data_IF_608569559480
#
_entry.id   IF_608569559480
#
_cell.length_a   1.000
_cell.length_b   1.000
_cell.length_c   1.000
_cell.angle_alpha   90.00
_cell.angle_beta   90.00
_cell.angle_gamma   90.00
#
_symmetry.space_group_name_H-M   'P 1'
#
loop_
_entity.id
_entity.type
_entity.pdbx_description
1 polymer ?
#
# COMPACT_ATOMS: atom_id res chain seq x y z
N UNK A 1 -2.81 21.41 19.67
CA UNK A 1 -4.00 22.46 19.57
C UNK A 1 -4.10 22.72 18.48
N UNK A 2 -2.87 22.57 17.59
CA UNK A 2 -3.36 23.27 15.89
C UNK A 2 -4.27 22.56 15.32
N UNK A 3 -3.63 21.60 15.04
CA UNK A 3 -4.02 20.21 14.15
C UNK A 3 -5.62 20.18 14.21
N UNK A 4 -5.88 19.50 16.02
CA UNK A 4 -7.37 19.36 16.28
C UNK A 4 -8.35 20.74 15.79
N UNK A 5 -7.74 21.80 16.12
CA UNK A 5 -8.30 23.31 15.47
C UNK A 5 -8.70 23.12 13.61
N UNK A 6 -7.47 22.64 13.14
CA UNK A 6 -7.72 22.78 11.79
C UNK A 6 -8.80 21.73 10.95
N UNK A 7 -9.06 20.52 11.55
CA UNK A 7 -9.56 19.18 11.88
C UNK A 7 -11.22 19.92 11.87
N UNK A 8 -11.59 20.73 13.02
CA UNK A 8 -13.00 21.03 13.33
C UNK A 8 -13.09 22.23 12.42
N UNK A 9 -12.20 23.11 11.76
CA UNK A 9 -12.50 24.16 10.95
C UNK A 9 -12.81 23.17 9.23
N UNK A 10 -11.94 22.57 8.89
CA UNK A 10 -12.45 21.78 7.86
C UNK A 10 -13.88 20.85 8.12
N UNK A 11 -14.04 20.53 9.14
CA UNK A 11 -15.23 19.60 9.38
C UNK A 11 -16.43 20.44 9.05
N UNK A 12 -16.58 21.89 9.80
CA UNK A 12 -17.33 22.75 9.55
C UNK A 12 -17.75 23.31 7.52
N UNK A 13 -16.87 22.80 6.86
CA UNK A 13 -16.82 23.33 5.64
C UNK A 13 -17.60 22.36 4.88
N UNK A 14 -17.61 21.05 5.44
CA UNK A 14 -18.79 20.28 5.15
C UNK A 14 -19.97 20.34 5.15
N UNK A 15 -20.59 21.26 5.93
CA UNK A 15 -21.73 21.74 6.31
C UNK A 15 -22.33 22.76 5.19
N UNK A 16 -21.05 23.23 4.88
CA UNK A 16 -21.26 24.77 3.62
C UNK A 16 -21.28 23.84 2.16
N UNK A 17 -20.56 22.83 2.00
CA UNK A 17 -20.30 22.24 0.46
C UNK A 17 -20.55 20.84 0.33
N UNK A 18 -20.76 20.58 1.29
CA UNK A 18 -20.99 18.20 1.52
C UNK A 18 -19.36 17.94 1.64
N UNK A 19 -19.04 16.92 0.94
CA UNK A 19 -18.09 16.29 0.96
C UNK A 19 -17.13 16.81 0.21
N UNK A 20 -16.06 16.85 0.53
CA UNK A 20 -15.28 17.68 -0.04
C UNK A 20 -14.37 16.65 -1.27
N UNK A 21 -14.23 17.39 -2.14
CA UNK A 21 -14.26 16.74 -4.02
C UNK A 21 -13.21 17.68 -3.91
N UNK A 22 -12.43 17.14 -5.10
CA UNK A 22 -11.79 18.28 -6.39
C UNK A 22 -12.27 19.16 -6.97
N UNK A 23 -13.45 19.18 -7.15
CA UNK A 23 -14.37 20.34 -7.54
C UNK A 23 -15.30 21.31 -6.59
N UNK A 24 -14.73 20.75 -5.28
CA UNK A 24 -14.77 21.91 -4.30
C UNK A 24 -14.13 23.21 -4.34
N UNK A 25 -14.30 24.30 -4.13
CA UNK A 25 -13.66 25.15 -4.03
C UNK A 25 -12.54 25.27 -3.10
N UNK A 26 -11.25 26.11 -3.74
CA UNK A 26 -10.37 25.85 -2.58
C UNK A 26 -10.64 25.55 -0.74
N UNK A 27 -9.82 24.85 0.32
CA UNK A 27 -10.37 24.76 1.18
C UNK A 27 -8.87 25.44 1.85
N UNK A 28 -8.27 26.38 2.26
CA UNK A 28 -7.39 26.74 2.40
C UNK A 28 -6.85 26.31 3.75
N UNK A 29 -7.80 25.74 4.97
CA UNK A 29 -7.44 25.09 6.19
C UNK A 29 -6.43 23.60 5.43
N UNK A 30 -7.75 22.34 4.66
CA UNK A 30 -7.52 21.73 3.88
C UNK A 30 -5.99 21.70 3.20
N UNK A 31 -5.52 22.82 2.39
CA UNK A 31 -3.94 23.05 1.46
C UNK A 31 -2.96 23.09 2.50
N UNK A 32 -3.40 23.62 4.10
CA UNK A 32 -2.16 23.56 4.93
C UNK A 32 -2.14 22.55 5.67
N UNK A 33 -3.19 21.58 5.79
CA UNK A 33 -2.91 20.43 6.15
C UNK A 33 -2.43 19.38 5.24
N UNK A 34 -2.53 19.66 4.32
CA UNK A 34 -1.94 18.15 3.16
C UNK A 34 -0.41 19.07 2.92
N UNK A 35 0.32 20.36 3.13
CA UNK A 35 1.34 20.84 3.03
C UNK A 35 1.96 20.33 4.13
N UNK A 36 1.62 20.48 5.40
CA UNK A 36 2.47 19.63 6.71
C UNK A 36 2.26 17.96 7.14
N UNK A 37 2.07 17.41 5.88
CA UNK A 37 2.27 16.18 5.46
C UNK A 37 3.44 15.69 5.65
N UNK A 38 4.01 16.68 4.82
CA UNK A 38 5.72 16.84 4.33
C UNK A 38 6.25 17.60 4.89
N UNK A 39 5.84 18.16 6.15
CA UNK A 39 6.78 18.50 7.28
C UNK A 39 8.08 17.61 7.54
N UNK A 40 9.12 18.79 7.67
CA UNK A 40 10.36 18.42 8.46
C UNK A 40 10.45 17.46 9.77
N UNK A 41 9.52 17.78 10.77
CA UNK A 41 9.75 17.16 11.95
C UNK A 41 8.35 15.92 11.53
N UNK A 42 8.53 14.88 11.83
CA UNK A 42 8.55 13.36 11.63
C UNK A 42 6.85 13.21 12.48
N UNK A 43 6.83 13.64 13.40
CA UNK A 43 5.52 13.58 14.47
C UNK A 43 4.72 14.62 14.12
N UNK A 44 5.05 15.88 13.42
CA UNK A 44 3.91 16.60 12.77
C UNK A 44 3.04 16.08 11.58
N UNK A 45 4.54 15.67 10.70
CA UNK A 45 3.91 15.12 9.35
C UNK A 45 2.73 13.77 9.62
N UNK A 46 3.44 12.92 10.98
CA UNK A 46 2.69 11.72 10.60
C UNK A 46 1.27 12.26 11.28
N UNK A 47 1.29 12.96 12.19
CA UNK A 47 -0.46 13.79 12.78
C UNK A 47 -1.06 14.55 11.64
N UNK A 48 -0.20 14.89 11.03
CA UNK A 48 -1.09 15.80 9.81
C UNK A 48 -1.70 14.62 8.91
N UNK A 49 -0.90 13.52 8.14
CA UNK A 49 -1.50 12.64 7.93
C UNK A 49 -2.58 11.85 8.40
N UNK A 50 -2.57 11.54 9.74
CA UNK A 50 -4.03 10.70 10.16
C UNK A 50 -4.31 11.46 10.38
N UNK A 51 -4.47 13.05 10.58
CA UNK A 51 -5.80 13.85 10.40
C UNK A 51 -6.31 14.01 9.22
N UNK A 52 -5.80 13.38 7.96
CA UNK A 52 -6.53 13.55 6.70
C UNK A 52 -6.95 12.09 6.52
N UNK A 53 -6.68 11.24 6.80
CA UNK A 53 -7.34 9.79 7.04
C UNK A 53 -8.20 10.05 7.84
N UNK A 54 -8.50 10.30 8.92
CA UNK A 54 -9.61 10.59 9.98
C UNK A 54 -10.83 11.39 9.28
N UNK A 55 -10.63 12.54 8.45
CA UNK A 55 -11.29 13.13 7.55
C UNK A 55 -12.08 12.87 6.76
N UNK A 56 -11.23 11.23 5.77
CA UNK A 56 -12.04 10.96 4.84
C UNK A 56 -12.82 9.58 5.43
N UNK A 57 -12.23 8.75 6.98
CA UNK A 57 -12.98 7.91 7.47
C UNK A 57 -14.37 8.87 8.32
N UNK A 58 -14.57 10.08 8.50
CA UNK A 58 -15.76 10.61 8.87
C UNK A 58 -16.63 11.63 7.55
N UNK A 59 -16.19 10.69 6.64
CA UNK A 59 -16.69 11.37 5.25
C UNK A 59 -16.68 12.61 4.88
N UNK A 60 -15.80 13.69 5.43
CA UNK A 60 -15.64 15.02 5.35
C UNK A 60 -15.65 14.97 3.67
N UNK A 61 -14.23 14.55 3.64
CA UNK A 61 -13.28 14.71 2.50
C UNK A 61 -13.26 13.55 1.34
N UNK A 62 -13.53 13.12 0.17
CA UNK A 62 -13.72 12.00 -0.40
C UNK A 62 -12.45 11.67 -0.43
N UNK A 63 -12.19 9.93 -0.37
CA UNK A 63 -11.33 9.26 -0.60
C UNK A 63 -10.13 9.36 -1.87
N UNK A 64 -11.05 9.05 -3.01
CA UNK A 64 -10.19 9.58 -4.02
C UNK A 64 -9.71 10.57 -4.41
N UNK A 65 -10.01 11.91 -4.04
CA UNK A 65 -9.38 13.01 -3.75
C UNK A 65 -8.36 12.92 -3.08
N UNK A 66 -8.45 12.49 -1.61
CA UNK A 66 -7.13 12.50 -0.23
C UNK A 66 -6.29 11.51 -1.30
N UNK A 67 -6.22 10.47 -1.80
CA UNK A 67 -5.32 9.84 -2.53
C UNK A 67 -4.56 10.15 -3.33
N UNK A 68 -5.15 10.84 -4.69
CA UNK A 68 -4.66 12.00 -5.46
C UNK A 68 -3.63 12.75 -4.69
N UNK A 69 -4.17 13.41 -3.72
CA UNK A 69 -3.12 14.51 -2.78
C UNK A 69 -1.89 13.98 -2.70
N UNK A 70 -2.25 12.58 -1.29
CA UNK A 70 -1.18 11.88 -1.01
C UNK A 70 0.10 11.83 -2.24
N UNK A 71 -0.32 10.77 -3.07
CA UNK A 71 -0.02 10.83 -4.29
C UNK A 71 1.06 11.96 -5.20
N UNK A 72 0.64 12.88 -5.07
CA UNK A 72 0.79 13.91 -5.33
C UNK A 72 2.26 14.90 -4.67
N UNK A 73 1.97 14.62 -3.42
CA UNK A 73 2.83 15.43 -2.44
C UNK A 73 4.26 14.56 -2.28
N UNK A 74 4.37 13.01 -2.82
CA UNK A 74 4.77 11.73 -2.93
C UNK A 74 6.53 12.44 -3.69
N UNK A 75 6.85 13.01 -4.56
CA UNK A 75 8.16 13.65 -5.40
C UNK A 75 8.60 14.45 -4.23
N UNK A 76 8.16 15.35 -4.04
CA UNK A 76 8.58 16.54 -2.98
C UNK A 76 8.43 16.17 -1.47
N UNK A 77 8.12 15.13 -1.35
CA UNK A 77 7.98 15.16 0.16
C UNK A 77 9.69 14.78 0.89
N UNK A 78 9.96 15.37 1.65
CA UNK A 78 11.04 15.43 2.67
C UNK A 78 11.07 14.08 3.58
N UNK A 79 9.47 13.46 4.15
CA UNK A 79 9.64 12.36 4.75
C UNK A 79 8.48 11.69 4.04
N UNK A 80 8.57 10.70 3.49
CA UNK A 80 7.50 9.68 3.29
C UNK A 80 6.74 8.90 4.19
N UNK A 81 6.94 8.97 5.28
CA UNK A 81 6.68 8.02 6.42
C UNK A 81 5.19 8.02 6.62
N UNK A 82 4.98 9.43 7.21
CA UNK A 82 3.26 9.96 7.27
C UNK A 82 2.70 9.60 5.89
N UNK A 83 3.22 10.04 4.72
CA UNK A 83 2.23 9.56 3.55
C UNK A 83 2.15 7.68 3.35
N UNK A 84 2.93 7.17 3.23
CA UNK A 84 2.75 5.46 3.25
C UNK A 84 2.19 5.37 4.20
N UNK A 85 2.13 5.40 5.58
CA UNK A 85 1.41 4.76 6.66
C UNK A 85 -0.29 6.16 6.12
N UNK A 86 -0.63 6.89 5.64
CA UNK A 86 -1.78 6.85 5.43
C UNK A 86 -2.51 6.25 4.08
N UNK A 87 -1.55 6.44 3.21
CA UNK A 87 -2.10 5.17 1.94
C UNK A 87 -2.23 4.09 2.23
N UNK A 88 -1.83 3.30 3.52
CA UNK A 88 -1.78 1.87 4.08
C UNK A 88 -3.40 2.08 4.81
N UNK A 89 -3.35 3.42 5.50
CA UNK A 89 -5.15 3.51 6.34
C UNK A 89 -5.79 3.79 5.28
N UNK A 90 -5.97 4.03 4.37
CA UNK A 90 -6.54 4.74 3.11
C UNK A 90 -7.52 3.51 2.55
N UNK A 91 -6.12 2.37 2.28
CA UNK A 91 -6.14 1.20 1.65
C UNK A 91 -7.37 0.24 2.58
N UNK A 92 -7.06 0.17 3.71
CA UNK A 92 -7.32 -0.83 4.56
C UNK A 92 -9.15 -0.05 4.77
N UNK A 93 -9.24 1.24 5.00
CA UNK A 93 -10.74 1.73 4.64
C UNK A 93 -11.17 1.13 3.58
N UNK A 94 -10.94 1.55 2.79
CA UNK A 94 -11.47 0.98 0.78
C UNK A 94 -12.05 -0.51 0.91
N UNK A 95 -11.05 -1.38 1.76
CA UNK A 95 -10.84 -2.30 1.37
C UNK A 95 -12.23 -3.13 2.51
N UNK A 96 -12.36 -2.23 3.67
CA UNK A 96 -13.57 -2.48 4.61
C UNK A 96 -15.07 -1.64 4.11
N UNK A 97 -14.85 -1.21 3.11
CA UNK A 97 -16.40 -0.82 1.79
C UNK A 97 -16.45 -1.69 1.24
N UNK A 98 -15.23 -2.12 0.54
CA UNK A 98 -15.41 -3.52 -0.57
C UNK A 98 -16.38 -4.61 -0.10
N UNK A 99 -16.35 -5.00 1.19
CA UNK A 99 -15.78 -6.29 2.00
C UNK A 99 -17.48 -6.17 2.28
N UNK A 100 -17.73 -5.02 2.96
CA UNK A 100 -19.34 -4.96 3.48
C UNK A 100 -20.10 -4.47 2.00
N UNK A 101 -19.70 -4.46 0.78
CA UNK A 101 -20.35 -4.18 -0.15
C UNK A 101 -20.84 -5.04 -1.06
N UNK A 102 -19.66 -6.09 -1.19
CA UNK A 102 -19.80 -6.95 -2.22
C UNK A 102 -20.49 -8.76 -1.49
N UNK A 103 -21.00 -9.19 -2.17
CA UNK A 103 -22.38 -10.06 -2.06
C UNK A 103 -21.72 -11.70 -1.76
N UNK A 104 -20.26 -11.71 -2.46
CA UNK A 104 -19.40 -13.06 -2.41
C UNK A 104 -18.49 -12.87 -1.37
N UNK A 105 -18.20 -12.35 -0.79
CA UNK A 105 -17.42 -11.89 0.28
C UNK A 105 -15.88 -11.94 -0.44
N UNK A 106 -15.60 -11.96 -1.70
CA UNK A 106 -14.36 -11.92 -2.51
C UNK A 106 -13.85 -10.54 -2.94
N UNK A 107 -12.69 -9.73 -1.71
CA UNK A 107 -12.68 -8.51 -1.82
C UNK A 107 -11.66 -8.85 -3.89
N UNK A 108 -11.81 -7.95 -4.56
CA UNK A 108 -11.24 -7.59 -6.14
C UNK A 108 -10.76 -6.20 -5.96
N UNK A 109 -8.87 -6.42 -6.20
CA UNK A 109 -8.61 -4.93 -6.25
C UNK A 109 -9.10 -4.04 -6.90
N UNK A 110 -9.24 -2.86 -6.77
CA UNK A 110 -10.00 -1.84 -7.96
C UNK A 110 -8.77 -1.24 -8.47
N UNK A 111 -7.74 -1.28 -8.39
CA UNK A 111 -6.02 -0.84 -8.75
C UNK A 111 -5.77 -2.30 -9.68
N UNK A 112 -5.07 -1.35 -10.68
CA UNK A 112 -3.84 -2.75 -12.14
C UNK A 112 -2.96 -1.82 -11.72
N UNK A 113 -2.21 -2.71 -12.87
CA UNK A 113 -0.29 -2.22 -12.85
C UNK A 113 -0.28 -0.69 -13.62
N UNK A 114 -1.57 -0.77 -14.36
CA UNK A 114 -1.15 0.54 -15.36
C UNK A 114 -2.77 1.45 -14.85
N UNK A 115 -4.08 1.65 -14.68
CA UNK A 115 -5.04 2.04 -14.83
C UNK A 115 -6.22 1.57 -14.03
N UNK A 116 -6.12 2.27 -12.73
CA UNK A 116 -5.49 3.34 -11.92
C UNK A 116 -4.42 2.39 -11.36
N UNK A 117 -3.36 2.59 -11.68
CA UNK A 117 -2.03 2.14 -10.65
C UNK A 117 -2.25 1.75 -9.22
N UNK A 118 -1.80 0.74 -8.99
CA UNK A 118 -2.17 0.64 -7.51
C UNK A 118 -1.10 1.37 -6.67
N UNK A 119 -1.66 2.91 -5.61
CA UNK A 119 -0.69 3.84 -5.04
C UNK A 119 0.40 3.30 -4.72
N UNK A 120 0.98 2.32 -4.22
CA UNK A 120 2.79 2.31 -3.65
C UNK A 120 3.75 1.78 -4.58
N UNK A 121 2.97 1.27 -6.46
CA UNK A 121 3.58 1.47 -7.43
C UNK A 121 4.06 3.10 -8.09
N UNK A 122 2.89 3.59 -7.96
CA UNK A 122 2.86 5.05 -7.95
C UNK A 122 4.02 5.68 -7.19
N UNK A 123 4.17 5.31 -5.91
CA UNK A 123 5.13 5.94 -4.71
C UNK A 123 6.44 5.28 -5.14
N UNK A 124 6.24 4.16 -5.03
CA UNK A 124 7.68 3.52 -5.81
C UNK A 124 8.63 3.64 -6.66
N UNK A 125 7.76 4.47 -8.18
CA UNK A 125 8.05 5.07 -8.83
C UNK A 125 8.78 6.08 -9.14
N UNK A 126 8.33 6.85 -8.17
CA UNK A 126 8.61 8.54 -7.84
C UNK A 126 9.82 8.40 -7.38
N UNK A 127 9.96 7.50 -5.73
CA UNK A 127 10.77 7.25 -4.47
C UNK A 127 11.23 6.07 -4.63
N UNK A 128 12.21 5.12 -5.16
CA UNK A 128 12.94 3.92 -5.36
C UNK A 128 13.20 3.53 -4.04
N UNK A 129 13.49 4.36 -3.35
CA UNK A 129 14.39 4.16 -1.63
C UNK A 129 13.21 3.78 -0.87
N UNK A 130 11.89 3.58 -1.07
CA UNK A 130 10.87 4.22 -0.58
C UNK A 130 10.70 2.65 0.11
N UNK A 131 11.06 1.48 -0.54
CA UNK A 131 10.77 0.07 -0.88
C UNK A 131 10.73 -0.36 0.34
N UNK A 132 11.40 -0.20 1.79
CA UNK A 132 11.59 -0.66 3.17
C UNK A 132 10.54 -0.26 3.68
N UNK A 133 9.63 0.59 3.50
CA UNK A 133 8.98 1.34 4.71
C UNK A 133 7.64 0.68 3.82
N UNK A 134 7.58 0.72 2.71
CA UNK A 134 6.12 0.00 1.82
C UNK A 134 6.22 -1.53 2.24
N UNK A 135 7.10 -2.50 2.17
CA UNK A 135 7.21 -3.72 3.03
C UNK A 135 6.92 -3.85 4.29
N UNK A 136 7.21 -2.60 5.30
CA UNK A 136 7.16 -2.94 6.52
C UNK A 136 5.45 -2.62 7.00
N UNK A 137 4.79 -1.69 5.92
CA UNK A 137 3.39 -1.55 6.02
C UNK A 137 2.64 -2.71 5.41
N UNK A 138 3.17 -3.23 4.55
CA UNK A 138 2.80 -4.50 3.84
C UNK A 138 2.49 -6.16 5.30
N UNK A 139 4.05 -6.17 5.72
CA UNK A 139 3.92 -7.07 6.74
C UNK A 139 2.50 -6.76 7.83
N UNK A 140 2.94 -5.79 8.18
CA UNK A 140 1.71 -4.92 9.02
C UNK A 140 0.10 -5.38 8.83
N UNK A 141 -0.27 -5.14 7.29
CA UNK A 141 -1.52 -5.67 6.66
C UNK A 141 -1.61 -7.28 6.96
N UNK A 142 -0.33 -7.86 6.57
CA UNK A 142 -0.52 -9.37 6.93
C UNK A 142 -0.70 -9.61 7.88
N UNK A 143 -0.35 -8.79 9.23
CA UNK A 143 -0.45 -8.97 10.44
C UNK A 143 -1.78 -8.83 11.29
N UNK A 144 -2.41 -8.50 10.48
CA UNK A 144 -3.66 -6.93 11.06
C UNK A 144 -4.20 -8.27 11.86
N UNK A 145 -5.07 -7.23 12.74
CA UNK A 145 -5.97 -7.67 13.94
C UNK A 145 -7.32 -8.51 13.35
N UNK A 146 -7.69 -7.07 12.01
CA UNK A 146 -8.83 -7.22 11.81
C UNK A 146 -8.34 -8.22 10.89
N UNK A 147 -9.49 -9.61 11.18
CA UNK A 147 -9.11 -10.78 9.99
C UNK A 147 -9.77 -10.63 8.97
N UNK A 148 -10.17 -9.39 8.53
CA UNK A 148 -10.58 -9.10 6.43
C UNK A 148 -10.03 -8.69 6.14
N UNK A 149 -8.90 -7.97 7.05
CA UNK A 149 -7.65 -6.96 6.20
C UNK A 149 -6.88 -8.35 6.36
N UNK A 150 -6.39 -8.87 6.92
CA UNK A 150 -5.42 -10.23 7.14
C UNK A 150 -6.19 -11.12 5.94
N UNK A 151 -7.30 -11.33 5.79
CA UNK A 151 -7.84 -12.18 4.39
C UNK A 151 -7.26 -12.11 3.08
N UNK A 152 -7.75 -10.37 3.28
CA UNK A 152 -7.60 -9.75 1.79
C UNK A 152 -6.01 -9.28 1.38
N UNK A 153 -5.94 -8.68 2.28
CA UNK A 153 -4.32 -8.10 2.43
C UNK A 153 -3.23 -8.71 0.91
N UNK A 154 -3.43 -9.50 0.40
CA UNK A 154 -2.50 -10.06 -0.41
C UNK A 154 -3.16 -9.79 -2.10
N UNK A 155 -4.97 -9.83 -2.18
CA UNK A 155 -5.50 -9.35 -3.04
C UNK A 155 -5.55 -8.03 -2.84
N UNK A 156 -5.35 -7.31 -1.91
CA UNK A 156 -5.09 -5.64 -2.01
C UNK A 156 -3.85 -5.13 -3.01
N UNK A 157 -3.21 -6.32 -2.72
CA UNK A 157 -1.63 -6.07 -2.60
C UNK A 157 -1.23 -6.50 -3.72
N UNK A 158 -1.81 -7.58 -4.27
CA UNK A 158 -1.83 -7.73 -5.77
C UNK A 158 -1.32 -7.07 -6.69
N UNK A 159 -1.47 -6.01 -7.28
CA UNK A 159 -1.12 -5.43 -8.61
C UNK A 159 0.73 -4.98 -8.00
N UNK A 160 0.78 -4.39 -6.89
CA UNK A 160 1.90 -3.94 -6.39
C UNK A 160 2.86 -5.09 -6.40
N UNK A 161 2.57 -6.40 -5.61
CA UNK A 161 3.05 -7.25 -5.89
C UNK A 161 3.49 -8.00 -7.15
N UNK A 162 2.46 -7.69 -8.00
CA UNK A 162 3.07 -8.00 -9.34
C UNK A 162 3.88 -7.06 -9.85
N UNK A 163 3.94 -6.07 -9.52
CA UNK A 163 4.83 -4.91 -10.37
C UNK A 163 6.22 -5.22 -10.54
N UNK A 164 6.34 -5.57 -8.45
CA UNK A 164 7.91 -5.66 -7.91
C UNK A 164 8.37 -7.08 -8.56
N UNK A 165 7.73 -8.33 -8.33
CA UNK A 165 7.99 -9.67 -8.38
C UNK A 165 8.54 -9.53 -10.43
N UNK A 166 7.43 -9.49 -10.97
CA UNK A 166 7.34 -9.31 -12.39
C UNK A 166 7.67 -8.26 -13.34
N UNK A 167 8.71 -7.35 -12.38
CA UNK A 167 9.06 -6.60 -13.38
C UNK A 167 10.34 -6.41 -14.43
N UNK A 168 9.83 -6.59 -15.80
CA UNK A 168 10.50 -7.24 -17.09
C UNK A 168 11.84 -6.82 -17.21
N UNK A 169 12.25 -5.67 -16.41
CA UNK A 169 13.55 -4.58 -16.70
C UNK A 169 14.84 -5.77 -15.77
N UNK A 170 13.86 -6.56 -14.66
CA UNK A 170 14.46 -6.93 -13.96
C UNK A 170 15.87 -6.12 -13.26
N UNK A 171 15.51 -4.86 -12.68
CA UNK A 171 16.42 -3.74 -12.53
C UNK A 171 17.39 -4.24 -11.31
N UNK A 172 18.77 -4.61 -11.17
CA UNK A 172 19.52 -5.14 -10.06
C UNK A 172 19.24 -3.89 -8.46
N UNK A 173 18.55 -3.02 -9.03
CA UNK A 173 17.81 -1.64 -8.36
C UNK A 173 16.51 -2.35 -7.51
N UNK A 174 16.00 -3.03 -7.53
CA UNK A 174 14.92 -3.72 -6.96
C UNK A 174 14.88 -4.87 -6.50
N UNK A 175 16.77 -5.91 -6.94
CA UNK A 175 17.09 -7.05 -6.64
C UNK A 175 17.12 -7.51 -5.04
N UNK A 176 16.82 -6.59 -4.10
CA UNK A 176 17.11 -6.57 -2.30
C UNK A 176 15.35 -6.45 -1.92
N UNK A 177 14.71 -5.53 -2.94
CA UNK A 177 12.76 -5.53 -2.47
C UNK A 177 12.56 -6.75 -3.00
N UNK A 178 12.88 -7.26 -4.14
CA UNK A 178 11.96 -8.77 -4.64
C UNK A 178 12.53 -9.84 -3.52
N UNK A 179 13.74 -9.75 -3.03
CA UNK A 179 14.22 -10.90 -2.35
C UNK A 179 13.18 -10.73 -0.93
N UNK A 180 13.48 -9.63 -0.32
CA UNK A 180 12.44 -9.00 1.10
C UNK A 180 11.02 -9.67 0.98
N UNK A 181 10.60 -8.77 -0.42
CA UNK A 181 9.03 -9.28 -0.41
C UNK A 181 8.84 -10.68 -0.60
N UNK A 182 9.70 -11.16 -1.38
CA UNK A 182 9.30 -12.62 -1.20
C UNK A 182 9.47 -13.93 0.05
N UNK A 183 10.26 -13.52 0.58
CA UNK A 183 10.77 -13.67 2.69
C UNK A 183 9.13 -13.18 3.13
N UNK A 184 9.32 -11.55 2.99
CA UNK A 184 7.73 -11.30 3.69
C UNK A 184 6.67 -12.34 3.71
N UNK A 185 6.36 -12.54 2.26
CA UNK A 185 4.92 -13.40 1.55
C UNK A 185 5.10 -14.50 2.14
N UNK A 186 6.43 -15.12 1.93
CA UNK A 186 6.49 -16.76 3.03
C UNK A 186 6.19 -16.61 4.43
N UNK A 187 6.93 -15.75 5.20
CA UNK A 187 6.60 -15.58 6.26
C UNK A 187 5.28 -14.82 6.98
N UNK A 188 4.66 -14.12 6.00
CA UNK A 188 3.49 -14.13 6.58
C UNK A 188 2.30 -13.77 6.22
N UNK A 189 2.45 -14.60 4.87
CA UNK A 189 1.20 -15.08 5.03
C UNK A 189 0.67 -16.51 5.40
N UNK A 190 -0.46 -16.75 5.87
CA UNK A 190 -0.81 -17.59 6.22
C UNK A 190 -0.43 -18.94 5.07
N UNK A 191 0.43 -20.00 5.71
CA UNK A 191 1.30 -20.74 5.10
C UNK A 191 1.30 -20.94 3.58
N UNK A 192 0.24 -20.99 3.29
CA UNK A 192 -0.60 -21.45 2.43
C UNK A 192 -0.53 -20.19 1.03
N UNK A 193 -1.25 -19.39 1.56
CA UNK A 193 -1.70 -17.97 0.54
C UNK A 193 -0.42 -17.30 0.32
N UNK A 194 0.77 -16.50 0.63
CA UNK A 194 2.05 -16.23 -0.30
C UNK A 194 2.35 -17.68 -0.95
N UNK A 195 2.48 -18.88 -0.35
CA UNK A 195 2.82 -19.29 -1.68
C UNK A 195 1.64 -19.57 -2.91
N UNK A 196 0.30 -20.01 -2.25
CA UNK A 196 -0.20 -19.67 -3.58
C UNK A 196 -0.20 -18.21 -4.51
N UNK A 197 0.18 -17.42 -3.81
CA UNK A 197 0.05 -16.18 -5.02
C UNK A 197 1.73 -16.43 -5.46
N UNK A 198 2.90 -17.11 -4.58
CA UNK A 198 3.78 -17.00 -5.73
C UNK A 198 4.05 -17.80 -6.77
N UNK A 199 3.08 -19.07 -6.46
CA UNK A 199 2.98 -20.08 -7.37
C UNK A 199 2.20 -19.82 -8.67
N UNK A 200 1.24 -18.98 -8.61
CA UNK A 200 0.10 -18.49 -9.45
C UNK A 200 0.57 -17.09 -10.35
N UNK A 201 1.89 -16.90 -9.83
CA UNK A 201 2.16 -15.50 -10.45
C UNK A 201 3.85 -16.44 -11.64
N UNK A 202 3.73 -17.43 -11.48
CA UNK A 202 5.36 -17.95 -11.97
C UNK A 202 4.73 -18.20 -13.61
N UNK A 203 3.78 -18.59 -14.20
CA UNK A 203 3.24 -18.76 -15.51
C UNK A 203 3.39 -16.69 -16.37
N UNK A 204 3.72 -15.88 -15.48
CA UNK A 204 3.58 -14.02 -15.85
C UNK A 204 5.32 -13.94 -16.00
N UNK A 205 6.65 -14.73 -15.47
CA UNK A 205 7.65 -14.41 -15.38
C UNK A 205 8.04 -15.11 -16.83
N UNK A 206 8.64 -13.66 -17.51
CA UNK A 206 9.35 -13.77 -18.77
C UNK A 206 10.26 -14.46 -19.04
N UNK A 207 11.04 -15.30 -19.74
CA UNK A 207 11.98 -15.86 -19.75
C UNK A 207 12.47 -15.54 -20.73
N UNK A 208 13.03 -14.76 -21.48
CA UNK A 208 13.80 -14.38 -22.76
C UNK A 208 15.26 -14.21 -22.38
N UNK A 209 15.99 -14.64 -21.89
CA UNK A 209 17.70 -14.65 -21.70
C UNK A 209 18.05 -15.58 -20.50
N UNK A 210 19.30 -16.16 -20.57
CA UNK A 210 20.00 -16.92 -19.51
C UNK A 210 20.23 -16.15 -18.70
N UNK A 211 20.01 -15.01 -18.00
CA UNK A 211 19.73 -14.03 -16.76
C UNK A 211 18.65 -13.90 -16.34
N UNK A 212 17.82 -14.01 -17.17
CA UNK A 212 16.12 -13.87 -16.63
C UNK A 212 15.51 -15.45 -16.08
N UNK A 213 15.92 -16.71 -16.95
CA UNK A 213 16.13 -17.95 -16.49
C UNK A 213 16.92 -18.12 -15.24
N UNK A 214 17.92 -17.96 -14.93
CA UNK A 214 18.16 -18.24 -13.58
C UNK A 214 17.96 -17.29 -12.67
N UNK A 215 17.41 -16.14 -12.73
CA UNK A 215 16.70 -15.11 -12.14
C UNK A 215 15.11 -15.95 -11.62
N UNK A 216 14.42 -16.48 -12.34
CA UNK A 216 13.34 -17.07 -12.06
C UNK A 216 13.25 -18.52 -11.35
N UNK A 217 14.79 -19.52 -11.79
CA UNK A 217 15.19 -20.53 -11.01
C UNK A 217 15.45 -19.91 -9.57
N UNK A 218 16.26 -19.15 -9.32
CA UNK A 218 16.68 -18.49 -8.07
C UNK A 218 15.41 -18.52 -7.33
N UNK A 219 14.34 -17.64 -7.66
CA UNK A 219 12.96 -17.14 -7.11
C UNK A 219 12.33 -18.48 -6.79
N UNK A 220 12.00 -19.32 -7.90
CA UNK A 220 11.23 -20.76 -7.90
C UNK A 220 12.21 -21.43 -6.15
N UNK A 221 13.49 -21.40 -6.26
CA UNK A 221 14.61 -22.54 -5.99
C UNK A 221 14.19 -21.75 -3.45
N UNK A 222 14.08 -20.12 -3.91
CA UNK A 222 13.29 -19.45 -2.60
C UNK A 222 12.14 -20.20 -2.01
N UNK A 223 11.35 -20.04 -2.41
CA UNK A 223 9.85 -20.50 -2.39
C UNK A 223 10.19 -21.35 -1.57
N UNK A 224 10.43 -22.52 -2.46
CA UNK A 224 10.25 -24.38 -2.09
C UNK A 224 11.47 -24.15 -0.97
N UNK A 225 12.70 -23.45 -0.42
CA UNK A 225 13.09 -23.62 0.30
C UNK A 225 12.50 -22.83 1.84
N UNK A 226 11.92 -22.49 1.62
CA UNK A 226 11.14 -21.49 2.63
C UNK A 226 9.85 -22.45 2.86
N UNK A 227 9.01 -22.66 2.39
CA UNK A 227 7.98 -23.65 2.73
C UNK A 227 8.18 -25.01 3.23
N UNK A 228 9.80 -25.66 2.92
CA UNK A 228 9.99 -26.50 3.42
C UNK A 228 10.65 -26.29 5.05
N UNK A 229 11.03 -24.95 5.17
CA UNK A 229 11.73 -24.61 6.50
C UNK A 229 10.11 -24.20 7.28
N UNK A 230 9.43 -23.94 7.11
CA UNK A 230 7.87 -23.62 7.68
C UNK A 230 7.36 -25.09 8.18
N UNK A 231 7.23 -25.93 7.54
CA UNK A 231 7.02 -27.46 7.46
C UNK A 231 7.71 -28.09 8.52
N UNK A 232 9.22 -27.70 8.79
CA UNK A 232 9.94 -28.55 9.79
C UNK A 232 9.37 -28.19 10.94
N UNK A 233 9.41 -26.36 11.34
CA UNK A 233 8.94 -25.76 12.62
C UNK A 233 7.71 -26.63 12.87
N UNK A 234 6.84 -26.93 12.40
CA UNK A 234 5.52 -27.32 12.68
C UNK A 234 5.55 -28.58 13.31
N UNK A 235 6.74 -29.42 12.82
CA UNK A 235 6.45 -30.36 13.53
C UNK A 235 7.27 -31.15 14.89
N UNK A 236 7.30 -29.64 15.27
CA UNK A 236 8.34 -29.44 17.05
C UNK A 236 7.53 -28.62 17.73
#
# INVERSE_FOLDING_TARGET
>A
MAIRKLKLDITKKKEKYGTIIESTPQVDELAILLEKCTDKNNILAVTCCNAVVDLVQLGVIEYDFVIRCLLNLVPSAKNLNGIIQAITALLKLQLAVAINTEQDGTFVSPYTLRLPPHPFITVLNNRPESWPQILQEFSQLCHSENLSVRTSCISLMEPFLKFVLLEPQQSLQFLSMRVNLQQTLLQVASEDRGLKFLVNILPCFQVNSPDSLTMTCQFCQNSYQSSKASKSCQLL
#
